data_IF_097778582102
#
_entry.id   IF_097778582102
#
_cell.length_a   1.000
_cell.length_b   1.000
_cell.length_c   1.000
_cell.angle_alpha   90.00
_cell.angle_beta   90.00
_cell.angle_gamma   90.00
#
_symmetry.space_group_name_H-M   'P 1'
#
loop_
_entity.id
_entity.type
_entity.pdbx_description
1 polymer ?
#
# COMPACT_ATOMS: atom_id res chain seq x y z
N UNK A 1 23.50 -19.04 -8.46
CA UNK A 1 23.43 -18.22 -9.39
C UNK A 1 23.31 -16.65 -8.86
N UNK A 2 24.17 -15.88 -8.89
CA UNK A 2 24.46 -14.60 -8.27
C UNK A 2 23.52 -14.28 -8.07
N UNK A 3 23.29 -13.73 -6.53
CA UNK A 3 22.07 -13.00 -6.26
C UNK A 3 22.58 -11.25 -7.10
N UNK A 4 21.61 -11.04 -7.41
CA UNK A 4 21.11 -9.36 -8.43
C UNK A 4 20.51 -8.28 -7.05
N UNK A 5 21.90 -8.04 -6.04
CA UNK A 5 21.72 -7.31 -4.95
C UNK A 5 20.56 -5.89 -5.58
N UNK A 6 21.29 -5.34 -6.59
CA UNK A 6 20.58 -4.17 -6.88
C UNK A 6 19.41 -4.13 -7.55
N UNK A 7 18.77 -5.17 -7.92
CA UNK A 7 17.19 -5.52 -8.43
C UNK A 7 16.58 -5.90 -7.25
N UNK A 8 16.89 -6.79 -6.50
CA UNK A 8 16.45 -6.80 -4.65
C UNK A 8 16.02 -5.67 -3.94
N UNK A 9 17.53 -4.62 -4.01
CA UNK A 9 17.47 -3.24 -3.62
C UNK A 9 16.28 -2.60 -4.29
N UNK A 10 16.10 -2.22 -5.50
CA UNK A 10 15.10 -1.55 -6.33
C UNK A 10 13.96 -2.27 -5.91
N UNK A 11 13.67 -3.12 -5.79
CA UNK A 11 12.06 -3.36 -5.68
C UNK A 11 11.52 -3.37 -3.73
N UNK A 12 12.92 -3.74 -2.78
CA UNK A 12 12.29 -3.04 -1.57
C UNK A 12 12.59 -1.77 -1.42
N UNK A 13 13.10 -0.54 -2.00
CA UNK A 13 12.93 0.45 -2.19
C UNK A 13 11.46 0.97 -2.64
N UNK A 14 10.90 0.92 -4.06
CA UNK A 14 9.01 0.66 -4.13
C UNK A 14 8.38 0.06 -3.00
N UNK A 15 8.90 -0.96 -2.65
CA UNK A 15 7.66 -1.66 -1.61
C UNK A 15 7.76 -0.82 -0.79
N UNK A 16 8.67 -0.29 -0.07
CA UNK A 16 8.59 0.64 0.86
C UNK A 16 8.11 1.92 1.09
N UNK A 17 8.26 2.65 -0.18
CA UNK A 17 7.72 3.83 -0.63
C UNK A 17 6.11 3.33 -0.66
N UNK A 18 5.55 2.51 -1.28
CA UNK A 18 4.05 2.28 -1.75
C UNK A 18 3.69 2.04 -0.33
N UNK A 19 4.70 1.74 0.45
CA UNK A 19 3.70 0.72 1.70
C UNK A 19 3.77 2.27 3.02
N UNK A 20 4.29 3.17 3.11
CA UNK A 20 4.96 4.62 3.72
C UNK A 20 3.80 5.25 3.02
N UNK A 21 3.29 5.40 2.16
CA UNK A 21 2.29 5.69 1.48
C UNK A 21 0.84 5.61 1.90
N UNK A 22 0.73 4.47 1.89
CA UNK A 22 -0.66 3.51 1.84
C UNK A 22 -0.82 3.47 3.58
N UNK A 23 0.04 3.34 4.13
CA UNK A 23 -0.06 2.69 5.77
C UNK A 23 -0.02 3.88 6.34
N UNK A 24 -0.08 5.08 6.36
CA UNK A 24 -0.25 6.09 6.32
C UNK A 24 -1.25 6.64 7.43
N UNK A 25 -1.35 7.16 8.28
CA UNK A 25 -2.67 7.73 9.31
C UNK A 25 -3.25 8.54 8.39
N UNK A 26 -3.15 9.56 7.77
CA UNK A 26 -3.62 10.13 6.54
C UNK A 26 -4.12 9.69 5.62
N UNK A 27 -3.71 8.74 4.84
CA UNK A 27 -4.77 8.21 3.81
C UNK A 27 -5.21 7.30 4.26
N UNK A 28 -5.64 6.57 5.70
CA UNK A 28 -6.85 6.00 6.14
C UNK A 28 -7.72 7.18 6.15
N UNK A 29 -7.91 8.24 6.74
CA UNK A 29 -8.63 9.48 6.86
C UNK A 29 -8.87 9.68 5.50
N UNK A 30 -8.30 9.74 4.43
CA UNK A 30 -8.80 10.03 2.84
C UNK A 30 -9.41 8.64 2.59
N UNK A 31 -9.17 7.56 2.57
CA UNK A 31 -10.12 6.19 2.33
C UNK A 31 -11.58 6.53 3.38
N UNK A 32 -11.25 6.55 4.38
CA UNK A 32 -12.35 6.82 5.22
C UNK A 32 -13.33 8.04 5.15
N UNK A 33 -12.64 9.43 3.99
CA UNK A 33 -14.19 10.40 4.00
C UNK A 33 -14.44 9.42 2.56
N UNK A 34 -14.01 8.58 1.39
CA UNK A 34 -14.09 8.13 0.04
C UNK A 34 -15.33 7.40 0.51
N UNK A 35 -14.60 5.88 1.27
CA UNK A 35 -15.23 4.85 1.24
C UNK A 35 -16.03 4.43 2.18
N UNK A 36 -16.15 5.93 3.46
CA UNK A 36 -16.73 5.83 4.65
C UNK A 36 -18.15 5.45 5.22
N UNK A 37 -18.77 5.49 3.52
CA UNK A 37 -20.38 5.41 3.53
C UNK A 37 -20.39 4.05 2.82
N UNK A 38 -19.71 3.27 3.07
CA UNK A 38 -19.45 1.69 2.43
C UNK A 38 -18.99 0.49 3.27
N UNK A 39 -17.28 1.36 4.30
CA UNK A 39 -16.88 0.92 5.15
C UNK A 39 -16.15 1.75 6.15
N UNK A 40 -16.36 1.34 7.28
CA UNK A 40 -16.11 2.09 8.30
C UNK A 40 -14.47 1.35 8.43
N UNK A 41 -13.38 2.38 7.60
CA UNK A 41 -12.05 2.38 7.85
C UNK A 41 -11.13 2.60 8.82
N UNK A 42 -11.79 3.79 8.98
CA UNK A 42 -10.78 4.60 10.60
C UNK A 42 -11.93 5.43 11.30
N UNK A 43 -11.53 5.42 12.71
CA UNK A 43 -12.35 6.11 13.78
C UNK A 43 -11.92 7.48 13.94
N UNK A 44 -12.63 8.73 14.81
CA UNK A 44 -12.48 9.70 13.97
C UNK A 44 -11.00 10.56 14.26
N UNK A 45 -10.16 9.65 15.66
CA UNK A 45 -8.79 10.22 15.35
C UNK A 45 -7.86 9.63 14.07
N UNK A 46 -8.57 8.84 13.63
CA UNK A 46 -7.15 8.44 12.33
C UNK A 46 -6.92 7.12 12.59
N UNK A 47 -7.28 6.34 13.63
CA UNK A 47 -7.01 4.99 13.87
C UNK A 47 -7.29 4.15 12.81
N UNK A 48 -7.13 2.90 12.20
CA UNK A 48 -7.44 2.40 11.47
C UNK A 48 -8.33 0.89 11.92
N UNK A 49 -9.39 0.92 11.60
CA UNK A 49 -10.37 -0.38 12.02
C UNK A 49 -9.97 -1.77 11.64
N UNK A 50 -9.89 -2.81 12.31
CA UNK A 50 -9.30 -3.72 11.84
C UNK A 50 -9.75 -4.50 9.80
N UNK A 51 -11.19 -3.95 10.03
CA UNK A 51 -11.34 -4.02 9.03
C UNK A 51 -10.89 -3.12 7.52
N UNK A 52 -10.37 -1.81 7.99
CA UNK A 52 -9.45 -1.06 7.85
C UNK A 52 -8.26 -1.20 7.15
N UNK A 53 -7.28 -1.74 8.07
CA UNK A 53 -5.87 -2.48 7.88
C UNK A 53 -6.44 -3.43 7.03
N UNK A 54 -6.91 -4.17 7.00
CA UNK A 54 -7.17 -5.38 5.71
C UNK A 54 -7.38 -4.89 4.26
N UNK A 55 -8.20 -3.93 4.56
CA UNK A 55 -8.42 -3.30 3.07
C UNK A 55 -7.22 -2.31 2.48
N UNK A 56 -6.48 -1.54 3.04
CA UNK A 56 -5.43 -0.95 2.66
C UNK A 56 -4.31 -2.00 2.45
N UNK A 57 -4.01 -2.75 3.10
CA UNK A 57 -3.30 -4.58 3.55
C UNK A 57 -3.59 -4.86 1.46
N UNK A 58 -5.02 -4.92 1.22
CA UNK A 58 -5.17 -5.72 -0.24
C UNK A 58 -4.80 -4.49 -0.65
N UNK A 59 -5.39 -3.33 -0.86
CA UNK A 59 -4.68 -1.85 -1.66
C UNK A 59 -3.35 -2.25 -1.77
N UNK A 60 -2.64 -2.24 -0.64
CA UNK A 60 -1.17 -2.51 -0.88
C UNK A 60 -0.50 -3.40 -1.74
N UNK A 61 -1.03 -4.55 -1.54
CA UNK A 61 -0.90 -5.67 -2.66
C UNK A 61 -0.83 -5.65 -4.05
N UNK A 62 -2.48 -5.26 -4.09
CA UNK A 62 -2.35 -4.72 -5.62
C UNK A 62 -1.23 -3.58 -6.84
N UNK A 63 -1.48 -2.75 -5.60
CA UNK A 63 -0.73 -1.73 -6.17
C UNK A 63 1.11 -2.11 -6.29
N UNK A 64 1.40 -2.84 -5.29
CA UNK A 64 2.96 -2.98 -5.73
C UNK A 64 3.06 -4.61 -6.79
N UNK A 65 2.36 -5.14 -6.60
CA UNK A 65 2.36 -6.49 -7.92
C UNK A 65 1.59 -5.71 -9.28
N UNK A 66 1.05 -4.60 -9.41
CA UNK A 66 1.17 -3.63 -10.60
C UNK A 66 1.82 -2.96 -10.99
N UNK A 67 2.96 -2.84 -9.48
CA UNK A 67 4.20 -2.29 -10.40
C UNK A 67 5.43 -3.60 -10.44
N UNK A 68 5.17 -4.50 -10.10
CA UNK A 68 6.30 -5.31 -10.39
C UNK A 68 5.61 -5.75 -11.75
N UNK A 69 4.88 -6.15 -12.12
CA UNK A 69 3.71 -6.70 -13.37
C UNK A 69 3.99 -5.72 -14.64
N UNK A 70 4.58 -3.84 -14.40
CA UNK A 70 4.79 -3.39 -14.93
C UNK A 70 6.31 -3.32 -16.39
N UNK A 71 5.77 -3.92 -17.55
CA UNK A 71 6.83 -4.35 -18.52
C UNK A 71 8.08 -3.79 -18.36
N UNK A 72 9.40 -4.17 -17.91
CA UNK A 72 10.65 -3.36 -18.15
C UNK A 72 11.02 -3.18 -19.40
N UNK A 73 11.09 -1.80 -19.96
CA UNK A 73 10.99 -1.84 -21.43
C UNK A 73 12.85 -2.14 -21.23
N UNK A 74 13.09 -3.07 -22.65
CA UNK A 74 14.12 -4.00 -22.82
C UNK A 74 14.87 -3.40 -22.99
#
# INVERSE_FOLDING_TARGET
MPVNIYLKAKYAFYSTLIFFLIANPETFKMTQRVFGWLLTIADAGGCPTATGFFFHTLVFFFVLWGVMLFPRDQ
#
